data_IF_624487111814
#
_entry.id   IF_624487111814
#
_cell.length_a   1.000
_cell.length_b   1.000
_cell.length_c   1.000
_cell.angle_alpha   90.00
_cell.angle_beta   90.00
_cell.angle_gamma   90.00
#
_symmetry.space_group_name_H-M   'P 1'
#
loop_
_entity.id
_entity.type
_entity.pdbx_description
1 polymer ?
#
# COMPACT_ATOMS: atom_id res chain seq x y z
N UNK A 1 21.65 20.49 -4.64
CA UNK A 1 21.01 20.03 -2.89
C UNK A 1 19.45 19.75 -3.47
N UNK A 2 19.03 18.12 -3.29
CA UNK A 2 17.95 18.15 -3.45
C UNK A 2 16.86 18.99 -2.94
N UNK A 3 15.95 19.47 -3.11
CA UNK A 3 14.37 20.48 -2.33
C UNK A 3 14.17 19.98 -1.05
N UNK A 4 14.15 20.31 -0.32
CA UNK A 4 13.26 20.03 1.12
C UNK A 4 12.22 20.70 1.23
N UNK A 5 10.69 20.33 1.57
CA UNK A 5 9.68 21.08 1.58
C UNK A 5 9.02 20.24 2.99
N UNK A 6 8.84 21.20 4.28
CA UNK A 6 8.07 20.41 5.22
C UNK A 6 6.67 20.66 4.26
N UNK A 7 5.84 19.26 4.21
CA UNK A 7 4.56 18.76 3.95
C UNK A 7 3.97 17.86 4.40
N UNK A 8 2.23 17.82 4.47
CA UNK A 8 1.62 16.64 5.23
C UNK A 8 2.20 15.11 4.13
N UNK A 9 1.41 14.04 4.69
CA UNK A 9 2.06 12.87 4.28
C UNK A 9 0.65 13.22 2.85
N UNK A 10 -0.27 13.36 2.68
CA UNK A 10 -1.25 13.51 1.74
C UNK A 10 -0.52 14.41 0.21
N UNK A 11 0.25 15.69 1.15
CA UNK A 11 0.50 16.64 0.12
C UNK A 11 1.69 15.68 -0.49
N UNK A 12 2.47 15.16 -0.09
CA UNK A 12 3.50 13.92 -0.37
C UNK A 12 3.00 12.87 -1.70
N UNK A 13 2.21 12.65 -1.30
CA UNK A 13 1.81 11.60 -2.38
C UNK A 13 1.12 12.39 -3.45
N UNK A 14 0.41 13.79 -3.67
CA UNK A 14 0.35 14.78 -4.99
C UNK A 14 1.72 14.82 -5.74
N UNK A 15 2.58 15.27 -4.80
CA UNK A 15 3.93 15.72 -5.47
C UNK A 15 4.89 14.54 -5.87
N UNK A 16 4.45 13.19 -4.81
CA UNK A 16 5.32 11.84 -5.72
C UNK A 16 4.32 12.02 -7.16
N UNK A 17 3.48 11.74 -7.08
CA UNK A 17 2.53 11.77 -8.62
C UNK A 17 2.61 12.58 -9.40
N UNK A 18 3.23 14.03 -9.38
CA UNK A 18 3.63 14.87 -10.05
C UNK A 18 5.20 13.99 -10.88
N UNK A 19 5.73 13.95 -9.66
CA UNK A 19 7.20 13.88 -10.24
C UNK A 19 7.89 12.72 -10.66
N UNK A 20 7.30 11.61 -10.22
CA UNK A 20 7.65 10.37 -11.00
C UNK A 20 6.66 10.13 -12.64
N UNK A 21 6.61 11.73 -12.84
CA UNK A 21 5.61 11.66 -14.36
C UNK A 21 4.51 10.80 -14.77
N UNK A 22 3.33 11.16 -13.51
CA UNK A 22 2.09 10.17 -13.95
C UNK A 22 2.12 11.12 -15.01
N UNK A 23 0.34 10.41 -15.69
CA UNK A 23 -0.15 10.72 -16.72
C UNK A 23 -1.64 11.43 -16.02
N UNK A 24 -2.46 10.60 -14.96
CA UNK A 24 -3.64 10.80 -14.75
C UNK A 24 -3.66 10.87 -13.06
N UNK A 25 -4.52 11.48 -12.60
CA UNK A 25 -5.24 11.27 -11.28
C UNK A 25 -6.96 11.70 -11.34
N UNK A 26 -7.71 10.66 -11.49
CA UNK A 26 -8.95 10.58 -10.91
C UNK A 26 -9.18 10.20 -9.72
N UNK A 27 -9.60 11.26 -9.22
CA UNK A 27 -10.64 10.98 -7.91
C UNK A 27 -11.64 11.40 -6.83
N UNK A 28 -12.06 10.99 -5.58
CA UNK A 28 -13.24 11.62 -5.40
C UNK A 28 -12.82 12.16 -4.41
N UNK A 29 -13.02 13.67 -3.40
CA UNK A 29 -12.72 14.10 -2.55
C UNK A 29 -13.22 13.05 -1.10
N UNK A 30 -12.23 12.63 0.14
CA UNK A 30 -13.05 12.01 1.54
C UNK A 30 -12.07 11.99 2.34
N UNK A 31 -12.46 12.16 3.62
CA UNK A 31 -11.56 12.56 4.90
C UNK A 31 -11.23 11.25 5.10
N UNK A 32 -9.74 10.66 5.59
CA UNK A 32 -8.74 11.87 5.43
C UNK A 32 -7.61 12.10 4.65
N UNK A 33 -8.04 11.87 3.08
CA UNK A 33 -7.09 12.01 2.23
C UNK A 33 -7.68 12.72 1.12
N UNK A 34 -8.31 14.08 1.28
CA UNK A 34 -8.76 15.52 0.66
C UNK A 34 -7.54 16.36 0.01
N UNK A 35 -6.52 16.29 1.07
CA UNK A 35 -5.58 16.88 0.20
C UNK A 35 -4.61 16.18 -0.79
N UNK A 36 -5.01 14.90 -0.68
CA UNK A 36 -4.03 14.95 -2.33
C UNK A 36 -4.42 15.57 -3.24
N UNK A 37 -6.01 15.79 -3.73
CA UNK A 37 -6.68 16.04 -4.75
C UNK A 37 -6.07 17.91 -4.76
N UNK A 38 -6.43 18.05 -3.11
CA UNK A 38 -6.25 19.67 -3.45
C UNK A 38 -5.07 19.90 -3.47
N UNK A 39 -4.21 19.14 -3.40
CA UNK A 39 -2.93 19.65 -3.70
C UNK A 39 -2.65 19.75 -5.12
N UNK A 40 -3.17 18.71 -5.89
CA UNK A 40 -2.82 18.44 -7.22
C UNK A 40 -3.43 19.14 -7.88
N UNK A 41 -4.66 20.48 -7.34
CA UNK A 41 -5.55 21.44 -7.51
C UNK A 41 -4.56 22.55 -7.59
N UNK A 42 -3.83 22.99 -6.71
CA UNK A 42 -3.34 23.76 -6.54
C UNK A 42 -1.92 23.66 -7.18
N UNK A 43 -1.30 22.94 -7.39
CA UNK A 43 -0.07 22.99 -8.02
C UNK A 43 -0.14 22.69 -9.36
N UNK A 44 -1.46 22.50 -10.30
CA UNK A 44 -1.76 22.63 -11.72
C UNK A 44 -1.07 21.94 -12.45
N UNK A 45 -0.74 20.62 -12.32
CA UNK A 45 0.14 19.49 -12.95
C UNK A 45 -0.27 19.54 -14.61
N UNK A 46 -1.42 20.13 -15.00
CA UNK A 46 -1.34 20.07 -16.13
C UNK A 46 -1.61 21.22 -17.21
N UNK A 47 -0.82 22.28 -16.67
CA UNK A 47 -0.19 23.38 -17.09
C UNK A 47 1.43 23.35 -17.11
N UNK A 48 1.85 22.31 -15.94
CA UNK A 48 3.67 22.44 -16.04
C UNK A 48 4.27 20.82 -16.86
N UNK A 49 3.46 20.01 -16.20
CA UNK A 49 3.92 18.18 -16.73
C UNK A 49 2.49 17.64 -17.59
N UNK A 50 1.87 18.47 -17.73
CA UNK A 50 0.69 18.07 -18.68
C UNK A 50 -0.36 17.03 -18.09
N UNK A 51 -0.15 16.36 -16.38
CA UNK A 51 -0.85 15.37 -15.51
C UNK A 51 -2.20 15.54 -15.53
N UNK A 52 -3.29 15.06 -16.49
CA UNK A 52 -4.78 15.38 -16.20
C UNK A 52 -5.39 15.22 -14.27
N UNK A 53 -5.87 15.75 -14.04
CA UNK A 53 -6.50 15.92 -12.87
C UNK A 53 -8.06 15.88 -12.95
N UNK A 54 -8.50 14.75 -12.16
CA UNK A 54 -10.21 15.35 -12.68
C UNK A 54 -10.70 14.58 -11.39
N UNK A 55 -11.60 15.39 -10.87
CA UNK A 55 -12.62 15.03 -9.81
C UNK A 55 -13.78 14.19 -10.35
N UNK A 56 -13.81 13.21 -10.18
CA UNK A 56 -14.86 12.23 -10.62
C UNK A 56 -16.07 12.62 -9.83
N UNK A 57 -17.05 12.02 -9.68
CA UNK A 57 -18.83 11.45 -9.37
C UNK A 57 -18.57 11.06 -8.25
N UNK A 58 -17.69 9.83 -8.27
CA UNK A 58 -17.85 8.80 -6.92
C UNK A 58 -16.42 7.92 -7.01
N UNK A 59 -16.25 7.38 -5.92
CA UNK A 59 -15.28 6.66 -5.83
C UNK A 59 -15.09 5.35 -7.36
N UNK A 60 -16.47 4.57 -7.74
CA UNK A 60 -16.60 4.13 -9.06
C UNK A 60 -16.25 4.37 -10.12
N UNK A 61 -16.98 5.95 -9.79
CA UNK A 61 -16.53 6.48 -11.32
C UNK A 61 -14.78 6.24 -11.32
N UNK A 62 -14.19 6.93 -10.42
CA UNK A 62 -12.94 7.29 -10.37
C UNK A 62 -12.20 6.04 -10.80
N UNK A 63 -12.96 4.51 -10.44
CA UNK A 63 -12.05 3.27 -10.33
C UNK A 63 -12.10 3.14 -12.19
N UNK A 64 -13.33 3.20 -12.82
CA UNK A 64 -13.55 3.28 -13.93
C UNK A 64 -12.96 3.95 -15.14
N UNK A 65 -12.32 5.61 -14.42
CA UNK A 65 -11.69 5.98 -15.07
C UNK A 65 -10.07 5.87 -15.15
N UNK A 66 -9.66 4.91 -14.22
CA UNK A 66 -7.94 4.41 -13.69
C UNK A 66 -8.13 3.79 -14.82
N UNK A 67 -9.21 2.19 -14.67
CA UNK A 67 -8.99 1.70 -15.76
C UNK A 67 -9.05 2.06 -17.18
N UNK A 68 -9.66 2.71 -17.66
CA UNK A 68 -9.75 3.38 -19.00
C UNK A 68 -8.49 3.88 -19.13
N UNK A 69 -7.73 4.53 -18.65
CA UNK A 69 -6.29 5.18 -18.10
C UNK A 69 -5.15 4.12 -18.54
N UNK A 70 -5.52 3.40 -17.30
CA UNK A 70 -4.52 2.22 -17.60
C UNK A 70 -4.65 1.27 -18.46
N UNK A 71 -5.98 1.44 -19.61
CA UNK A 71 -5.81 0.45 -20.57
C UNK A 71 -5.10 1.05 -21.80
N UNK A 72 -4.92 2.39 -21.79
CA UNK A 72 -4.12 2.74 -22.38
C UNK A 72 -2.44 2.97 -22.57
N UNK A 73 -2.35 2.40 -21.49
CA UNK A 73 -0.87 1.98 -21.20
C UNK A 73 -0.18 3.20 -20.28
N UNK A 74 -1.04 4.01 -20.06
CA UNK A 74 -0.77 5.22 -19.07
C UNK A 74 -0.25 5.13 -17.91
N UNK A 75 0.55 5.76 -16.80
CA UNK A 75 0.74 5.72 -15.78
C UNK A 75 -1.07 6.76 -14.96
N UNK A 76 -1.50 6.17 -14.76
CA UNK A 76 -2.90 6.68 -13.92
C UNK A 76 -3.12 6.12 -12.73
N UNK A 77 -3.80 6.98 -11.32
CA UNK A 77 -4.04 6.78 -10.13
C UNK A 77 -4.81 6.85 -9.38
N UNK A 78 -5.58 6.72 -8.45
CA UNK A 78 -6.66 7.54 -7.89
C UNK A 78 -6.18 7.13 -6.28
N UNK A 79 -6.65 7.97 -5.17
CA UNK A 79 -7.13 7.81 -3.85
C UNK A 79 -8.31 7.96 -3.22
N UNK A 80 -8.65 6.84 -2.09
CA UNK A 80 -9.96 7.04 -1.38
C UNK A 80 -9.35 7.02 0.35
N UNK A 81 -10.66 6.46 0.71
CA UNK A 81 -10.39 6.00 2.38
C UNK A 81 -11.50 4.98 2.80
N UNK A 82 -10.72 3.91 2.81
CA UNK A 82 -11.62 2.73 3.87
C UNK A 82 -12.91 1.97 2.76
N UNK A 83 -14.44 2.92 3.24
CA UNK A 83 -15.32 2.87 2.82
C UNK A 83 -15.51 3.20 0.80
N UNK A 84 -14.75 4.03 1.01
CA UNK A 84 -14.18 4.25 -0.68
C UNK A 84 -14.12 3.47 -1.29
N UNK A 85 -12.67 2.88 -0.87
CA UNK A 85 -11.97 1.42 -2.07
C UNK A 85 -12.79 0.76 -1.51
N UNK A 86 -13.88 0.54 -0.41
CA UNK A 86 -15.22 -0.83 -0.70
C UNK A 86 -15.82 -0.44 -2.19
N UNK A 87 -16.23 0.96 -2.26
CA UNK A 87 -16.79 0.99 -3.56
C UNK A 87 -16.07 0.77 -4.96
N UNK A 88 -14.84 0.72 -4.76
CA UNK A 88 -14.20 0.46 -5.78
C UNK A 88 -13.32 -1.00 -6.34
N UNK A 89 -14.43 -1.89 -5.22
CA UNK A 89 -13.66 -3.14 -4.90
C UNK A 89 -13.33 -4.23 -6.39
N UNK A 90 -14.87 -4.23 -7.00
CA UNK A 90 -15.05 -4.94 -8.20
C UNK A 90 -14.25 -3.85 -9.12
N UNK A 91 -13.77 -3.07 -9.43
CA UNK A 91 -12.85 -2.00 -10.54
C UNK A 91 -11.75 -2.87 -10.41
N UNK A 92 -11.65 -2.82 -9.02
CA UNK A 92 -9.79 -3.31 -8.62
C UNK A 92 -9.78 -5.05 -9.26
N UNK A 93 -11.07 -5.57 -8.78
CA UNK A 93 -11.04 -7.19 -9.57
C UNK A 93 -10.78 -7.24 -11.14
N UNK A 94 -11.19 -5.70 -11.63
CA UNK A 94 -11.28 -5.93 -13.06
C UNK A 94 -9.86 -5.50 -13.64
N UNK A 95 -9.37 -4.14 -13.34
CA UNK A 95 -7.97 -4.15 -13.20
C UNK A 95 -7.17 -5.37 -13.48
N UNK A 96 -7.01 -6.22 -12.22
CA UNK A 96 -6.62 -7.55 -11.77
C UNK A 96 -6.45 -8.20 -12.89
N UNK A 97 -7.95 -8.64 -13.36
CA UNK A 97 -8.30 -9.90 -14.29
C UNK A 97 -7.96 -9.28 -15.49
N UNK A 98 -7.87 -8.38 -15.71
CA UNK A 98 -7.35 -7.87 -17.30
C UNK A 98 -5.71 -7.06 -16.78
N UNK A 99 -5.09 -7.14 -15.99
CA UNK A 99 -3.48 -6.92 -16.24
C UNK A 99 -3.18 -5.88 -16.37
N UNK A 100 -3.94 -4.69 -15.68
CA UNK A 100 -3.85 -2.92 -16.17
C UNK A 100 -2.94 -2.62 -14.81
N UNK A 101 -1.81 -2.23 -15.07
CA UNK A 101 -1.04 -1.51 -14.09
C UNK A 101 -1.45 -0.22 -13.63
N UNK A 102 -1.52 -0.18 -12.62
CA UNK A 102 -1.98 1.47 -11.67
C UNK A 102 -1.71 1.47 -10.42
N UNK A 103 -2.03 3.03 -9.86
CA UNK A 103 -1.54 2.83 -8.38
C UNK A 103 -2.64 3.46 -7.50
N UNK A 104 -3.02 2.90 -6.42
CA UNK A 104 -4.32 2.84 -6.21
C UNK A 104 -4.09 3.22 -4.44
N UNK A 105 -4.25 4.59 -3.71
CA UNK A 105 -3.95 5.09 -2.18
C UNK A 105 -4.95 4.90 -1.14
N UNK A 106 -5.36 3.88 -0.24
CA UNK A 106 -5.99 3.59 0.76
C UNK A 106 -5.25 4.51 1.63
N UNK A 107 -5.81 5.60 2.38
CA UNK A 107 -5.54 6.15 3.67
C UNK A 107 -6.66 6.10 4.75
N UNK A 108 -6.46 5.05 5.30
CA UNK A 108 -6.81 4.25 6.17
C UNK A 108 -7.67 5.21 7.38
N UNK A 109 -8.97 4.71 7.61
CA UNK A 109 -9.66 5.35 8.83
C UNK A 109 -11.04 3.91 9.33
N UNK A 110 -11.05 4.68 10.80
CA UNK A 110 -11.86 3.87 11.39
C UNK A 110 -12.81 3.51 11.00
N UNK A 111 -13.06 2.27 10.96
CA UNK A 111 -14.57 1.46 10.84
C UNK A 111 -15.24 0.56 11.53
N UNK A 112 -16.05 0.06 11.73
CA UNK A 112 -16.89 -0.06 10.17
C UNK A 112 -18.10 0.57 9.82
N UNK A 113 -18.47 0.56 8.89
CA UNK A 113 -19.44 1.22 8.53
C UNK A 113 -18.79 2.62 8.03
N UNK A 114 -19.51 3.69 8.05
CA UNK A 114 -18.63 5.12 7.98
C UNK A 114 -18.07 5.18 9.03
N UNK A 115 -18.12 4.73 10.50
CA UNK A 115 -17.10 4.83 10.95
C UNK A 115 -16.90 6.12 11.75
N UNK A 116 -15.49 6.82 11.81
CA UNK A 116 -15.03 7.70 11.95
C UNK A 116 -13.86 8.32 11.15
N UNK A 117 -13.39 9.88 11.05
CA UNK A 117 -12.45 10.17 10.38
C UNK A 117 -11.23 10.00 11.03
N UNK A 118 -11.10 9.48 12.21
CA UNK A 118 -9.37 9.06 13.24
C UNK A 118 -8.83 7.85 12.45
N UNK A 119 -7.85 7.82 12.69
CA UNK A 119 -7.43 6.86 11.95
C UNK A 119 -7.40 5.37 11.84
N UNK A 120 -6.92 4.29 11.59
CA UNK A 120 -7.06 3.17 11.50
C UNK A 120 -6.12 2.11 10.94
N UNK A 121 -6.50 1.10 11.04
CA UNK A 121 -5.65 -0.01 10.10
C UNK A 121 -6.00 -1.60 9.84
N UNK A 122 -8.05 -1.50 9.49
CA UNK A 122 -8.56 -2.25 9.76
C UNK A 122 -8.69 -2.77 8.45
N UNK A 123 -8.36 -2.29 7.32
CA UNK A 123 -8.56 -2.31 6.06
C UNK A 123 -7.12 -3.50 5.51
N UNK A 124 -6.50 -4.01 6.55
CA UNK A 124 -5.26 -5.21 5.95
C UNK A 124 -5.44 -6.09 5.36
N UNK A 125 -7.23 -6.90 5.86
CA UNK A 125 -7.71 -8.10 5.07
C UNK A 125 -8.26 -7.60 3.69
N UNK A 126 -8.63 -6.66 3.48
CA UNK A 126 -9.62 -5.73 2.11
C UNK A 126 -8.60 -5.82 1.31
N UNK A 127 -7.10 -5.07 1.87
CA UNK A 127 -5.65 -5.19 0.88
C UNK A 127 -5.09 -6.40 0.42
N UNK A 128 -5.17 -7.34 1.06
CA UNK A 128 -3.98 -8.55 1.49
C UNK A 128 -4.51 -9.72 0.93
N UNK A 129 -5.44 -9.52 1.63
CA UNK A 129 -6.68 -11.31 1.32
C UNK A 129 -7.65 -11.16 0.47
N UNK A 130 -8.08 -9.79 -0.26
CA UNK A 130 -8.83 -9.89 -1.59
C UNK A 130 -9.89 -9.10 -1.39
N UNK A 131 -10.03 -7.90 -1.69
CA UNK A 131 -11.25 -6.85 -0.80
C UNK A 131 -12.65 -6.75 -2.30
N UNK A 132 -12.36 -7.32 -3.41
CA UNK A 132 -12.99 -7.44 -4.46
C UNK A 132 -13.32 -9.35 -4.72
N UNK A 133 -13.71 -9.67 -6.06
CA UNK A 133 -14.16 -11.33 -6.27
C UNK A 133 -12.75 -11.60 -7.05
N UNK A 134 -12.68 -13.06 -7.13
CA UNK A 134 -11.43 -13.91 -7.18
C UNK A 134 -10.09 -13.56 -6.92
N UNK A 135 -9.67 -15.13 -7.55
CA UNK A 135 -8.41 -15.21 -6.75
C UNK A 135 -7.41 -14.17 -6.96
N UNK A 136 -7.42 -12.70 -6.84
CA UNK A 136 -6.23 -11.92 -7.78
C UNK A 136 -5.51 -11.26 -6.41
N UNK A 137 -4.17 -10.76 -6.68
CA UNK A 137 -3.56 -10.14 -5.47
C UNK A 137 -3.01 -8.71 -5.94
N UNK A 138 -3.05 -7.75 -5.11
CA UNK A 138 -2.31 -6.28 -5.57
C UNK A 138 -0.80 -6.33 -4.81
N UNK A 139 0.34 -5.65 -4.74
CA UNK A 139 1.40 -5.43 -4.33
C UNK A 139 0.81 -4.43 -3.25
N UNK A 140 0.86 -4.36 -2.59
CA UNK A 140 0.55 -3.84 -1.10
C UNK A 140 1.33 -3.21 -0.56
N UNK A 141 1.61 -1.54 -0.55
CA UNK A 141 2.99 -0.62 -0.09
C UNK A 141 2.58 -0.08 1.58
N UNK A 142 2.97 -0.51 2.59
CA UNK A 142 2.72 0.61 3.92
C UNK A 142 3.90 1.33 4.42
N UNK A 143 3.43 2.72 4.03
CA UNK A 143 4.20 3.88 4.19
C UNK A 143 4.19 4.22 6.14
N UNK A 144 5.37 4.83 6.15
CA UNK A 144 5.73 4.79 7.78
C UNK A 144 6.25 6.31 8.44
N UNK A 145 6.47 7.21 7.13
CA UNK A 145 7.00 8.60 6.73
C UNK A 145 6.53 9.05 6.03
N UNK A 146 6.69 10.70 5.98
CA UNK A 146 5.87 11.51 5.15
C UNK A 146 6.82 11.55 3.55
N UNK A 147 7.77 10.91 3.75
CA UNK A 147 9.08 10.36 3.16
C UNK A 147 8.80 9.24 2.30
N UNK A 148 8.06 8.10 2.79
CA UNK A 148 7.62 7.42 1.89
C UNK A 148 5.95 7.25 1.63
N UNK A 149 5.52 8.39 1.75
CA UNK A 149 4.23 8.84 1.15
C UNK A 149 4.87 9.38 -0.11
N UNK A 150 5.62 9.69 -0.33
CA UNK A 150 6.29 10.68 -1.70
C UNK A 150 7.07 8.95 -2.34
N UNK A 151 7.94 8.62 -1.80
CA UNK A 151 8.42 7.23 -2.55
C UNK A 151 7.57 6.54 -3.33
N UNK A 152 6.63 6.03 -2.23
CA UNK A 152 5.72 4.72 -2.90
C UNK A 152 5.43 5.41 -3.94
N UNK A 153 4.83 6.22 -4.39
CA UNK A 153 3.98 6.32 -5.22
C UNK A 153 4.96 6.09 -6.78
N UNK A 154 6.08 6.59 -7.00
CA UNK A 154 7.11 6.50 -7.90
C UNK A 154 7.07 4.57 -7.59
N UNK A 155 7.53 4.26 -6.61
CA UNK A 155 8.02 2.60 -6.42
C UNK A 155 6.70 1.59 -6.87
N UNK A 156 5.41 2.17 -6.45
CA UNK A 156 3.54 1.42 -6.72
C UNK A 156 3.86 1.51 -8.52
N UNK A 157 4.25 2.41 -9.21
CA UNK A 157 4.39 2.40 -10.46
C UNK A 157 5.32 1.83 -11.24
N UNK A 158 6.63 1.58 -10.64
CA UNK A 158 7.44 0.79 -11.09
C UNK A 158 7.08 -1.07 -11.32
N UNK A 159 6.47 -1.50 -10.30
CA UNK A 159 6.00 -2.26 -9.41
C UNK A 159 4.60 -2.72 -10.77
N UNK A 160 3.84 -1.86 -10.34
CA UNK A 160 2.76 -1.82 -11.43
C UNK A 160 3.08 -2.74 -12.62
N UNK A 161 4.02 -1.26 -13.23
CA UNK A 161 4.31 -1.84 -14.77
C UNK A 161 5.19 -2.96 -14.65
N UNK A 162 6.16 -3.59 -13.95
CA UNK A 162 6.62 -4.56 -13.95
C UNK A 162 6.21 -5.74 -14.19
N UNK A 163 4.91 -6.13 -13.32
CA UNK A 163 4.19 -6.74 -13.43
C UNK A 163 2.59 -7.38 -13.85
N UNK A 164 2.47 -5.76 -14.48
CA UNK A 164 0.89 -5.55 -15.03
C UNK A 164 0.33 -6.06 -13.83
N UNK A 165 0.10 -5.59 -12.79
CA UNK A 165 -0.75 -5.71 -11.49
C UNK A 165 -1.37 -4.31 -10.92
N UNK A 166 -2.64 -4.13 -10.49
CA UNK A 166 -2.33 -2.74 -10.23
C UNK A 166 -1.87 -3.24 -8.23
N UNK A 167 -1.17 -1.50 -8.03
CA UNK A 167 -0.40 -1.42 -6.42
C UNK A 167 -1.26 -0.77 -5.70
N UNK A 168 -1.24 -0.78 -3.88
CA UNK A 168 -2.00 -0.16 -3.48
C UNK A 168 -1.26 0.65 -2.53
N UNK A 169 -0.78 1.64 -1.86
CA UNK A 169 -0.11 2.34 -1.26
C UNK A 169 -1.54 2.44 0.06
N UNK A 170 -1.04 1.36 1.28
CA UNK A 170 -2.03 1.35 2.29
C UNK A 170 -1.03 2.56 3.29
N UNK A 171 -1.48 3.29 3.63
CA UNK A 171 -1.33 4.48 4.47
C UNK A 171 -2.71 4.51 6.05
N UNK A 172 -2.23 4.66 6.85
CA UNK A 172 -3.14 5.16 7.96
C UNK A 172 -3.23 6.83 8.05
N UNK A 173 -4.21 7.35 8.52
CA UNK A 173 -4.78 8.43 8.92
C UNK A 173 -3.61 9.70 9.31
N UNK A 174 -2.65 9.12 10.12
CA UNK A 174 -1.45 9.43 10.88
C UNK A 174 -0.54 9.71 10.05
N UNK A 175 0.16 9.05 9.78
CA UNK A 175 0.90 9.33 8.62
C UNK A 175 0.19 10.60 7.46
N UNK A 176 -1.42 10.21 6.67
CA UNK A 176 -1.19 10.81 5.83
C UNK A 176 -1.71 12.40 6.31
N UNK A 177 -1.77 12.88 7.65
CA UNK A 177 -2.20 14.23 8.18
C UNK A 177 -0.58 14.60 9.05
N UNK A 178 0.30 13.87 9.51
CA UNK A 178 1.50 15.03 9.99
C UNK A 178 2.18 14.95 8.86
N UNK A 179 3.34 16.05 9.62
CA UNK A 179 3.87 17.08 8.61
C UNK A 179 5.15 16.45 8.78
N UNK A 180 6.34 16.44 8.17
CA UNK A 180 7.86 16.06 8.04
C UNK A 180 8.79 16.79 6.70
N UNK A 181 9.79 16.94 7.07
CA UNK A 181 10.61 17.39 5.88
C UNK A 181 10.60 16.15 4.65
N UNK A 182 10.60 16.35 3.61
CA UNK A 182 10.11 15.40 2.57
C UNK A 182 11.60 15.92 1.35
N UNK A 183 12.38 15.20 1.33
CA UNK A 183 13.00 15.55 -0.07
C UNK A 183 12.85 15.40 -0.83
N UNK A 184 12.42 16.30 -2.07
CA UNK A 184 11.72 16.06 -3.38
C UNK A 184 12.95 15.37 -4.68
N UNK A 185 12.80 14.60 -4.81
CA UNK A 185 13.40 14.19 -6.32
C UNK A 185 13.34 14.64 -8.01
N UNK A 186 13.66 14.82 -8.53
CA UNK A 186 13.62 15.39 -9.80
C UNK A 186 12.68 15.29 -10.50
N UNK A 187 11.59 15.85 -11.58
CA UNK A 187 10.59 15.99 -12.11
C UNK A 187 11.17 14.84 -13.15
N UNK A 188 10.35 13.55 -13.16
CA UNK A 188 10.44 12.98 -14.49
C UNK A 188 9.52 13.35 -15.50
N UNK A 189 9.77 13.48 -16.52
CA UNK A 189 9.16 13.40 -17.78
C UNK A 189 7.92 12.80 -17.95
N UNK A 190 6.51 13.17 -18.41
CA UNK A 190 6.01 12.01 -18.61
C UNK A 190 6.19 11.48 -20.03
N UNK A 191 6.17 10.03 -19.60
CA UNK A 191 6.34 8.94 -21.43
C UNK A 191 5.32 9.74 -22.82
N UNK A 192 6.21 10.00 -23.94
CA UNK A 192 6.03 9.75 -24.95
C UNK A 192 4.80 8.77 -25.74
N UNK A 193 3.58 9.22 -26.13
CA UNK A 193 2.76 8.45 -27.61
C UNK A 193 3.65 7.18 -27.86
N UNK A 194 4.83 7.11 -28.52
CA UNK A 194 5.89 6.50 -29.35
C UNK A 194 6.47 5.55 -27.99
N UNK A 195 6.75 5.78 -26.75
CA UNK A 195 7.40 5.86 -25.73
C UNK A 195 6.13 4.97 -25.27
N UNK A 196 5.15 4.90 -24.48
CA UNK A 196 3.73 3.57 -24.32
C UNK A 196 3.75 3.32 -25.41
N UNK A 197 3.86 3.12 -26.53
CA UNK A 197 3.34 1.92 -27.50
C UNK A 197 4.84 1.29 -27.61
N UNK A 198 5.58 1.71 -27.10
CA UNK A 198 7.21 0.39 -27.24
C UNK A 198 6.61 0.49 -25.72
N UNK A 199 6.71 0.18 -24.85
CA UNK A 199 6.97 0.32 -23.49
C UNK A 199 5.40 -0.76 -22.92
N UNK A 200 3.97 -0.34 -23.94
CA UNK A 200 3.10 -0.88 -23.46
C UNK A 200 2.69 -2.18 -24.79
N UNK A 201 3.08 -2.15 -25.66
CA UNK A 201 2.61 -3.16 -26.60
C UNK A 201 1.60 -3.73 -26.36
N UNK A 202 0.95 -4.22 -25.55
CA UNK A 202 -0.40 -4.75 -25.01
C UNK A 202 -1.58 -3.56 -25.49
N UNK A 203 -1.48 -2.33 -24.88
CA UNK A 203 -2.28 -1.65 -24.69
C UNK A 203 -3.31 -1.08 -25.55
N UNK A 204 -4.27 -0.19 -25.33
CA UNK A 204 -5.48 0.15 -26.15
C UNK A 204 -5.13 1.84 -26.73
N UNK A 205 -3.84 1.90 -27.55
CA UNK A 205 -3.76 3.08 -27.72
C UNK A 205 -3.48 3.13 -29.09
N UNK A 206 -4.60 2.79 -30.34
CA UNK A 206 -4.44 2.61 -31.62
C UNK A 206 -3.89 1.63 -31.93
N UNK A 207 -4.10 1.22 -33.39
CA UNK A 207 -4.10 0.32 -34.22
C UNK A 207 -2.82 0.53 -35.04
N UNK A 208 -1.88 1.60 -35.07
CA UNK A 208 -1.13 2.13 -36.05
C UNK A 208 -0.20 0.78 -36.14
N UNK A 209 0.24 0.42 -37.79
CA UNK A 209 1.17 -1.06 -38.23
C UNK A 209 1.25 -2.19 -36.98
N UNK A 210 -0.24 -2.37 -36.52
CA UNK A 210 -0.11 -3.65 -35.48
C UNK A 210 -1.41 -4.17 -35.83
N UNK A 211 -1.70 -5.31 -35.01
CA UNK A 211 -3.22 -5.81 -34.73
C UNK A 211 -3.67 -4.92 -33.50
N UNK A 212 -5.21 -5.61 -33.21
CA UNK A 212 -5.89 -4.76 -32.51
C UNK A 212 -5.83 -5.52 -31.29
N UNK A 213 -5.70 -5.19 -29.80
CA UNK A 213 -5.52 -5.14 -28.55
C UNK A 213 -6.83 -4.89 -27.89
N UNK A 214 -7.12 -6.03 -27.36
CA UNK A 214 -8.35 -5.94 -26.90
C UNK A 214 -8.32 -6.16 -25.04
N UNK A 215 -8.50 -5.13 -24.57
CA UNK A 215 -8.21 -5.01 -22.74
C UNK A 215 -9.64 -5.42 -22.32
N UNK A 216 -9.94 -6.75 -21.62
CA UNK A 216 -11.04 -7.16 -20.88
C UNK A 216 -10.49 -8.15 -19.71
N UNK A 217 -11.22 -8.48 -18.85
CA UNK A 217 -11.14 -9.11 -18.05
C UNK A 217 -12.25 -10.59 -18.02
N UNK A 218 -13.26 -10.23 -19.11
CA UNK A 218 -14.47 -11.29 -19.64
C UNK A 218 -13.46 -12.29 -20.22
N UNK A 219 -14.11 -13.80 -19.52
CA UNK A 219 -13.96 -14.91 -20.48
C UNK A 219 -14.97 -15.97 -20.55
N UNK A 220 -15.59 -16.12 -21.51
CA UNK A 220 -16.63 -16.81 -21.19
C UNK A 220 -16.43 -18.15 -20.94
N UNK A 221 -15.53 -18.90 -21.57
CA UNK A 221 -14.66 -20.22 -21.15
C UNK A 221 -14.48 -20.31 -20.08
N UNK A 222 -14.54 -21.35 -19.18
CA UNK A 222 -14.45 -21.29 -18.19
C UNK A 222 -12.55 -21.88 -17.70
N UNK A 223 -12.85 -22.65 -19.32
CA UNK A 223 -11.20 -22.98 -19.29
C UNK A 223 -10.37 -21.90 -19.51
N UNK A 224 -10.69 -21.08 -20.40
CA UNK A 224 -9.81 -19.85 -21.06
C UNK A 224 -9.68 -19.26 -19.44
N UNK A 225 -10.45 -18.70 -18.61
CA UNK A 225 -10.51 -18.11 -17.60
C UNK A 225 -9.94 -19.06 -16.62
N UNK A 226 -10.00 -20.14 -16.07
CA UNK A 226 -8.63 -21.08 -15.39
C UNK A 226 -7.26 -20.66 -15.66
N UNK A 227 -7.05 -20.47 -17.30
CA UNK A 227 -5.52 -20.91 -18.20
C UNK A 227 -5.22 -19.04 -17.52
N UNK A 228 -6.16 -18.23 -17.43
CA UNK A 228 -5.92 -16.73 -16.69
C UNK A 228 -5.64 -16.69 -15.72
N UNK A 229 -6.26 -17.21 -14.95
CA UNK A 229 -5.80 -17.49 -13.12
C UNK A 229 -4.28 -18.49 -12.85
N UNK A 230 -4.30 -19.44 -13.83
CA UNK A 230 -3.37 -20.26 -13.55
C UNK A 230 -1.82 -18.80 -14.00
N UNK A 231 -1.69 -18.60 -14.94
CA UNK A 231 -0.68 -16.92 -15.52
C UNK A 231 -0.51 -16.33 -14.04
N UNK A 232 -2.39 -15.90 -13.61
CA UNK A 232 -1.83 -14.87 -12.34
C UNK A 232 -1.46 -15.36 -11.23
N UNK A 233 -1.50 -16.49 -10.90
CA UNK A 233 -0.98 -17.07 -9.56
C UNK A 233 0.46 -17.54 -10.07
N UNK A 234 0.86 -17.74 -11.19
CA UNK A 234 2.82 -17.91 -11.69
C UNK A 234 3.30 -16.56 -11.13
N UNK A 235 2.36 -15.28 -11.66
CA UNK A 235 2.97 -13.92 -11.53
C UNK A 235 3.20 -13.83 -10.02
N UNK A 236 1.80 -13.89 -9.07
CA UNK A 236 1.91 -13.67 -7.64
C UNK A 236 2.95 -14.25 -7.17
N UNK A 237 3.04 -15.86 -7.36
CA UNK A 237 4.68 -15.91 -6.69
C UNK A 237 6.26 -15.54 -6.87
N UNK A 238 6.44 -15.46 -8.30
CA UNK A 238 7.27 -14.35 -8.56
C UNK A 238 7.32 -12.96 -7.81
N UNK A 239 6.14 -12.33 -7.71
CA UNK A 239 6.15 -11.42 -7.04
C UNK A 239 6.94 -11.62 -5.32
N UNK A 240 5.78 -12.92 -4.89
CA UNK A 240 6.79 -13.25 -3.65
C UNK A 240 7.75 -13.54 -3.05
N UNK A 241 8.45 -13.93 -4.22
CA UNK A 241 9.88 -14.32 -4.32
C UNK A 241 10.83 -13.20 -4.48
N UNK A 242 10.63 -12.05 -5.36
CA UNK A 242 11.17 -10.99 -5.74
C UNK A 242 10.77 -9.84 -4.99
N UNK A 243 9.67 -9.43 -4.57
CA UNK A 243 9.41 -8.50 -3.81
C UNK A 243 8.84 -8.14 -2.42
N UNK A 244 9.57 -8.69 -1.35
CA UNK A 244 9.22 -8.40 -0.43
C UNK A 244 10.39 -7.51 0.21
N UNK A 245 10.01 -6.67 0.87
CA UNK A 245 10.55 -5.39 1.60
C UNK A 245 10.40 -5.38 3.16
N UNK A 246 11.07 -5.34 4.07
CA UNK A 246 11.28 -4.94 5.55
C UNK A 246 11.86 -3.95 5.87
N UNK A 247 12.16 -3.29 7.25
CA UNK A 247 13.00 -2.89 7.99
C UNK A 247 12.82 -3.49 9.05
N UNK A 248 13.94 -3.55 9.83
CA UNK A 248 14.10 -3.84 11.18
C UNK A 248 14.68 -3.02 11.92
N UNK A 249 14.47 -2.79 13.39
CA UNK A 249 14.92 -1.81 14.87
C UNK A 249 15.21 -2.73 15.44
N UNK A 250 16.60 -2.59 15.56
CA UNK A 250 17.69 -3.48 17.28
C UNK A 250 16.93 -4.64 17.20
N UNK A 251 16.96 -5.39 15.74
CA UNK A 251 16.79 -7.11 15.82
C UNK A 251 17.49 -8.09 16.11
N UNK A 252 19.02 -7.56 16.11
CA UNK A 252 20.53 -8.46 15.84
C UNK A 252 20.41 -8.91 16.63
N UNK A 253 19.75 -8.90 18.57
CA UNK A 253 20.23 -9.45 19.53
C UNK A 253 18.96 -9.64 20.28
N UNK A 254 17.58 -9.34 19.92
CA UNK A 254 16.51 -9.43 20.18
C UNK A 254 16.24 -10.69 20.66
N UNK A 255 15.51 -10.85 22.28
CA UNK A 255 14.61 -12.08 22.11
C UNK A 255 13.04 -11.94 22.30
N UNK A 256 12.89 -11.30 21.93
CA UNK A 256 11.07 -10.74 21.46
C UNK A 256 11.27 -9.48 20.32
N UNK A 257 10.19 -10.02 19.38
CA UNK A 257 10.11 -9.03 18.55
C UNK A 257 8.79 -8.41 18.30
N UNK A 258 8.55 -7.43 18.14
CA UNK A 258 7.54 -6.30 17.98
C UNK A 258 7.49 -6.53 16.07
N UNK A 259 6.41 -6.88 15.95
CA UNK A 259 5.63 -6.59 13.88
C UNK A 259 4.50 -5.74 14.30
N UNK A 260 4.91 -4.75 13.26
CA UNK A 260 4.06 -3.58 13.06
C UNK A 260 4.13 -2.74 11.76
N UNK A 261 3.53 -2.54 11.21
CA UNK A 261 3.35 -1.42 10.02
C UNK A 261 2.97 -0.05 10.52
N UNK A 262 3.02 0.76 9.32
CA UNK A 262 2.73 2.70 9.54
C UNK A 262 3.07 3.29 10.64
N UNK A 263 2.23 4.13 10.96
CA UNK A 263 2.43 4.55 12.64
C UNK A 263 2.71 3.84 13.72
N UNK A 264 2.31 2.61 13.69
CA UNK A 264 2.58 2.04 14.84
C UNK A 264 3.91 1.12 14.68
N UNK A 265 4.28 1.31 13.85
CA UNK A 265 6.41 0.93 14.13
C UNK A 265 6.70 2.17 14.39
N UNK A 266 6.90 3.08 14.13
CA UNK A 266 7.03 4.39 14.95
C UNK A 266 7.09 4.26 16.71
N UNK A 267 5.37 4.19 16.52
CA UNK A 267 5.65 3.78 18.37
C UNK A 267 5.62 2.90 18.78
N UNK A 268 6.28 1.54 18.28
CA UNK A 268 7.23 0.26 18.81
C UNK A 268 8.37 0.54 18.60
N UNK A 269 8.75 1.67 18.01
CA UNK A 269 10.42 1.60 18.08
C UNK A 269 10.35 2.75 19.64
N UNK A 270 10.06 3.16 19.89
CA UNK A 270 9.63 4.54 21.05
C UNK A 270 9.33 2.79 22.18
N UNK A 271 8.74 2.26 21.86
CA UNK A 271 8.52 1.07 23.38
C UNK A 271 9.41 0.31 23.43
N UNK A 272 10.58 -0.19 22.41
CA UNK A 272 11.60 -0.71 22.06
C UNK A 272 12.78 0.41 22.91
N UNK A 273 12.92 1.55 22.97
CA UNK A 273 14.00 1.85 23.73
C UNK A 273 13.60 2.06 25.22
N UNK A 274 12.44 2.49 25.45
CA UNK A 274 12.43 2.15 26.76
C UNK A 274 12.21 0.74 27.22
N UNK A 275 11.72 -0.42 26.77
CA UNK A 275 12.29 -1.90 27.07
C UNK A 275 13.47 -2.13 26.87
N UNK A 276 14.22 -1.37 26.58
CA UNK A 276 15.68 -2.18 26.24
C UNK A 276 16.19 -1.36 27.40
N UNK A 277 16.27 -0.26 27.64
CA UNK A 277 16.53 0.74 28.91
C UNK A 277 16.03 -0.21 30.15
N UNK A 278 15.17 -1.03 30.33
CA UNK A 278 14.44 -1.79 31.35
C UNK A 278 15.82 -3.12 31.38
N UNK A 279 16.29 -3.09 30.38
CA UNK A 279 17.21 -4.63 30.38
C UNK A 279 17.00 -5.77 29.15
N UNK A 280 15.32 -5.49 28.85
CA UNK A 280 14.71 -6.30 27.80
C UNK A 280 15.37 -6.58 26.43
N UNK A 281 15.67 -7.27 25.75
CA UNK A 281 16.17 -7.64 24.23
C UNK A 281 14.94 -7.47 23.57
N UNK A 282 14.59 -6.57 23.15
CA UNK A 282 13.26 -6.08 22.19
C UNK A 282 13.47 -6.01 21.08
N UNK A 283 12.83 -6.03 19.58
CA UNK A 283 13.28 -5.79 18.51
C UNK A 283 11.99 -5.26 17.62
N UNK A 284 12.19 -4.55 16.72
CA UNK A 284 10.83 -4.40 15.71
C UNK A 284 11.73 -5.50 14.30
N UNK A 285 10.32 -5.43 13.46
CA UNK A 285 9.93 -6.27 11.97
C UNK A 285 8.85 -5.48 11.78
N UNK A 286 9.29 -4.66 10.85
CA UNK A 286 8.18 -3.44 10.08
C UNK A 286 8.26 -4.05 8.92
N UNK A 287 6.91 -4.38 8.18
CA UNK A 287 6.77 -4.82 6.41
C UNK A 287 6.61 -3.90 5.87
N UNK A 288 7.23 -3.80 4.94
CA UNK A 288 6.97 -2.44 4.33
C UNK A 288 6.09 -3.19 2.95
N UNK A 289 6.49 -4.24 2.54
CA UNK A 289 5.14 -4.81 1.85
C UNK A 289 4.76 -5.53 2.35
N UNK A 290 3.05 -5.14 2.54
CA UNK A 290 2.04 -6.22 3.21
C UNK A 290 1.62 -7.69 2.27
N UNK A 291 1.64 -7.32 1.13
CA UNK A 291 1.44 -8.20 0.15
C UNK A 291 2.67 -7.53 -1.03
N UNK A 292 3.89 -8.63 -1.23
CA UNK A 292 4.29 -10.06 -0.70
C UNK A 292 4.98 -9.41 0.62
N UNK A 293 4.06 -10.31 1.81
CA UNK A 293 4.48 -10.76 3.41
C UNK A 293 6.22 -11.19 3.82
N UNK A 294 7.21 -10.35 4.30
CA UNK A 294 7.71 -11.03 4.94
C UNK A 294 8.03 -11.98 6.04
N UNK A 295 7.20 -13.34 5.00
CA UNK A 295 6.81 -14.41 5.70
C UNK A 295 8.69 -15.73 6.37
N UNK A 296 9.17 -15.91 5.06
CA UNK A 296 10.40 -16.13 5.30
C UNK A 296 11.63 -15.42 6.62
N UNK A 297 11.40 -14.27 6.72
CA UNK A 297 12.13 -13.40 7.79
C UNK A 297 11.70 -13.62 8.83
N UNK A 298 10.12 -13.97 9.21
CA UNK A 298 9.63 -14.24 10.27
C UNK A 298 10.22 -15.20 11.00
N UNK A 299 9.22 -16.55 10.08
CA UNK A 299 10.07 -18.01 10.28
C UNK A 299 11.52 -18.28 10.46
N UNK A 300 12.45 -17.45 10.14
CA UNK A 300 13.87 -17.32 10.31
C UNK A 300 14.15 -17.08 11.37
N UNK A 301 13.56 -15.90 12.07
CA UNK A 301 13.29 -15.07 13.25
C UNK A 301 12.75 -15.90 14.63
N UNK A 302 11.56 -16.57 14.15
CA UNK A 302 10.70 -17.81 15.13
C UNK A 302 11.86 -18.76 16.02
N UNK A 303 12.43 -18.84 14.49
CA UNK A 303 14.03 -20.04 15.41
C UNK A 303 14.94 -19.35 16.57
N UNK A 304 15.14 -18.41 16.63
CA UNK A 304 16.16 -17.33 17.40
C UNK A 304 15.40 -16.63 18.51
N UNK A 305 14.47 -15.97 18.40
CA UNK A 305 13.19 -15.54 19.53
C UNK A 305 13.06 -16.48 20.51
N UNK A 306 12.26 -15.83 21.44
CA UNK A 306 11.01 -16.15 22.35
C UNK A 306 9.84 -15.58 21.98
N UNK A 307 9.62 -14.84 21.33
CA UNK A 307 8.20 -14.65 21.14
C UNK A 307 8.01 -13.59 20.44
N UNK A 308 6.44 -13.22 19.58
CA UNK A 308 6.02 -12.47 18.78
C UNK A 308 4.99 -11.47 19.10
N UNK A 309 5.41 -10.52 19.00
CA UNK A 309 4.66 -9.42 19.57
C UNK A 309 3.45 -8.65 18.34
N UNK A 310 2.32 -9.05 17.53
CA UNK A 310 1.90 -7.86 16.66
C UNK A 310 0.89 -6.99 17.07
N UNK A 311 1.42 -5.43 16.58
CA UNK A 311 0.76 -4.34 17.07
C UNK A 311 0.11 -3.55 16.01
N UNK A 312 -1.03 -2.96 16.28
CA UNK A 312 -2.07 -2.91 14.84
C UNK A 312 -2.79 -2.07 15.53
N UNK A 313 -3.89 -0.80 14.42
CA UNK A 313 -4.97 -0.16 14.62
C UNK A 313 -5.65 -0.75 14.62
N UNK A 314 -5.97 -2.13 14.90
CA UNK A 314 -6.94 -3.11 14.00
C UNK A 314 -7.73 -3.99 15.49
N UNK A 315 -8.85 -5.21 15.33
CA UNK A 315 -9.07 -6.10 16.03
C UNK A 315 -8.27 -7.19 15.61
N UNK A 316 -6.81 -6.94 15.51
CA UNK A 316 -6.14 -8.10 14.71
C UNK A 316 -6.10 -9.06 13.26
N UNK A 317 -5.44 -8.26 12.42
CA UNK A 317 -5.67 -9.12 11.08
C UNK A 317 -4.45 -9.10 10.48
N UNK A 318 -3.12 -8.48 10.56
CA UNK A 318 -1.69 -8.85 10.23
C UNK A 318 -1.41 -10.14 11.37
N UNK A 319 -1.88 -10.38 12.56
CA UNK A 319 -1.39 -11.15 13.55
C UNK A 319 -1.77 -12.33 12.75
N UNK A 320 -2.49 -12.73 12.53
CA UNK A 320 -2.87 -13.86 11.38
C UNK A 320 -1.58 -14.24 10.54
N UNK A 321 -1.25 -13.10 9.65
CA UNK A 321 0.16 -13.65 8.80
C UNK A 321 1.25 -14.14 9.61
N UNK A 322 1.20 -13.36 10.65
CA UNK A 322 2.58 -13.28 11.55
C UNK A 322 2.58 -14.82 12.15
N UNK A 323 1.15 -15.34 12.43
CA UNK A 323 1.25 -16.50 13.29
C UNK A 323 1.53 -17.77 11.98
N UNK A 324 1.07 -17.40 10.95
CA UNK A 324 1.30 -18.17 9.78
C UNK A 324 2.66 -18.68 9.21
N UNK A 325 3.50 -17.24 9.07
CA UNK A 325 5.12 -17.47 8.83
C UNK A 325 5.75 -18.50 10.39
N UNK A 326 4.91 -17.63 11.42
CA UNK A 326 5.88 -18.56 12.93
C UNK A 326 5.51 -19.66 12.81
N UNK A 327 4.07 -20.75 12.21
CA UNK A 327 4.26 -21.67 12.22
C UNK A 327 3.85 -22.36 13.70
N UNK A 328 3.73 -21.80 15.15
CA UNK A 328 3.71 -22.48 15.89
C UNK A 328 4.85 -22.86 16.69
N UNK A 329 6.06 -22.43 16.03
CA UNK A 329 7.40 -22.38 16.96
C UNK A 329 7.60 -21.58 18.04
N UNK A 330 6.85 -20.34 18.21
CA UNK A 330 6.82 -19.63 19.18
C UNK A 330 5.95 -18.85 19.40
N UNK A 331 5.28 -18.31 20.97
CA UNK A 331 4.46 -17.86 21.27
C UNK A 331 3.99 -16.57 20.05
N UNK A 332 2.65 -16.59 19.29
CA UNK A 332 2.54 -14.92 19.08
C UNK A 332 1.26 -14.01 19.41
N UNK A 333 1.80 -13.19 20.10
CA UNK A 333 0.82 -12.57 21.07
C UNK A 333 0.81 -10.96 20.11
N UNK A 334 -0.66 -10.64 20.40
CA UNK A 334 -1.43 -9.41 19.77
C UNK A 334 -1.90 -8.20 21.17
N UNK A 335 -1.33 -7.58 20.58
CA UNK A 335 -1.86 -5.63 20.99
C UNK A 335 -2.10 -5.04 20.25
N UNK A 336 -4.04 -4.58 20.15
CA UNK A 336 -4.44 -3.68 18.93
C UNK A 336 -5.44 -2.75 20.02
N UNK A 337 -5.45 -1.73 19.19
CA UNK A 337 -6.83 -0.86 19.31
C UNK A 337 -7.70 -0.66 17.81
N UNK A 338 -8.79 -0.01 18.23
CA UNK A 338 -9.88 -0.09 17.09
C UNK A 338 -10.46 1.62 16.54
N UNK A 339 -11.12 1.51 16.16
CA UNK A 339 -12.34 3.07 15.97
C UNK A 339 -11.55 4.18 15.89
N UNK A 340 -10.61 4.18 15.55
CA UNK A 340 -9.40 5.26 15.84
C UNK A 340 -8.76 6.02 17.24
N UNK A 341 -8.87 5.02 17.62
CA UNK A 341 -7.65 5.32 19.09
C UNK A 341 -6.54 4.81 18.36
N UNK A 342 -5.33 5.98 18.52
CA UNK A 342 -4.14 5.27 18.89
C UNK A 342 -3.98 5.03 20.15
N UNK A 343 -2.71 4.33 20.22
CA UNK A 343 -2.37 3.93 21.62
C UNK A 343 -0.85 4.40 21.92
N UNK A 344 -0.90 4.86 23.40
CA UNK A 344 0.18 5.34 23.53
C UNK A 344 1.14 4.41 23.67
N UNK A 345 2.97 4.92 23.93
CA UNK A 345 3.72 3.99 24.15
C UNK A 345 3.62 2.93 25.26
N UNK A 346 3.05 3.56 26.53
CA UNK A 346 2.92 2.91 27.89
C UNK A 346 1.87 1.55 27.44
N UNK A 347 0.58 1.45 26.78
CA UNK A 347 -0.05 0.64 26.48
C UNK A 347 0.14 -0.37 25.97
N UNK A 348 1.47 -0.15 24.73
CA UNK A 348 1.96 -0.86 24.35
C UNK A 348 2.93 -1.83 24.93
N UNK A 349 3.97 -1.16 25.79
CA UNK A 349 4.98 -1.49 26.55
C UNK A 349 3.98 -2.28 27.91
N UNK A 350 2.97 -1.92 28.67
CA UNK A 350 2.45 -2.70 29.34
C UNK A 350 1.71 -4.01 28.61
N UNK A 351 1.63 -3.94 27.32
CA UNK A 351 0.61 -5.13 26.85
C UNK A 351 2.43 -6.51 26.91
N UNK A 352 3.12 -5.77 26.18
CA UNK A 352 4.58 -6.28 26.06
C UNK A 352 4.67 -7.13 27.33
N UNK A 353 4.82 -6.52 28.29
CA UNK A 353 5.40 -7.04 29.79
C UNK A 353 4.19 -7.98 30.38
N UNK A 354 2.56 -7.84 30.24
CA UNK A 354 1.53 -8.28 30.72
C UNK A 354 1.64 -9.91 29.84
N UNK A 355 2.69 -10.43 28.77
CA UNK A 355 2.18 -10.96 27.43
C UNK A 355 3.17 -12.10 27.72
N UNK A 356 4.34 -11.67 28.23
CA UNK A 356 6.16 -12.22 28.28
C UNK A 356 6.82 -12.20 29.26
N UNK A 357 6.38 -11.33 30.42
CA UNK A 357 7.08 -10.94 31.74
C UNK A 357 6.21 -11.26 32.87
N UNK A 358 5.50 -12.53 32.82
CA UNK A 358 5.09 -12.88 34.00
C UNK A 358 5.67 -13.68 35.24
#
# INVERSE_FOLDING_TARGET
>A
MAEKILMKGNEAIAHGAIRCGADGYFGYPITPQTEVIETLMAEKPWETTGMVVLQAESETSSINMVYGGAGTGKKVMTSSSSLGISLMAEGLSYLAGAELPCVVVNVMRGGPGLGTIQPGQADYFQAVKGGGHGDYKMIVLAPASVQDMYDFVGLGFDLAFKYRIPTMMLADGVIGQMMEKVELGPVTPRRTDEEVREQCPWAANGKQGRGRNIITSLALDPLVQEQKNIKLQAKYKEIQENEVRYSTYKIEDAEYVLVSYGCMSRICEEVIDQARAAGHKVGLLRPITLFPFPEKQIAELAGKVKGFLSVEMSGGQMVEDVKLSVNGKVPVEFFGRMGGVIPAPEEVLDAFYNKFKK
#
